data_IF_995208929382
#
_entry.id   IF_995208929382
#
_cell.length_a   1.000
_cell.length_b   1.000
_cell.length_c   1.000
_cell.angle_alpha   90.00
_cell.angle_beta   90.00
_cell.angle_gamma   90.00
#
_symmetry.space_group_name_H-M   'P 1'
#
loop_
_entity.id
_entity.type
_entity.pdbx_description
1 polymer ?
#
# COMPACT_ATOMS: atom_id res chain seq x y z
N UNK A 1 26.89 -17.39 4.14
CA UNK A 1 26.41 -15.85 3.61
C UNK A 1 26.64 -14.78 4.34
N UNK A 2 26.79 -13.73 4.36
CA UNK A 2 27.62 -12.68 5.18
C UNK A 2 26.76 -11.90 5.70
N UNK A 3 26.34 -11.80 7.18
CA UNK A 3 25.45 -10.78 7.46
C UNK A 3 25.45 -9.33 6.95
N UNK A 4 25.32 -8.96 6.51
CA UNK A 4 24.90 -7.87 5.59
C UNK A 4 24.97 -6.56 6.54
N UNK A 5 25.48 -5.57 6.21
CA UNK A 5 25.69 -4.34 6.91
C UNK A 5 24.63 -3.60 7.47
N UNK A 6 24.53 -3.45 9.17
CA UNK A 6 23.69 -3.01 9.48
C UNK A 6 23.38 -1.54 9.22
N UNK A 7 22.18 -0.59 9.46
CA UNK A 7 21.59 0.66 9.22
C UNK A 7 22.56 1.23 10.39
N UNK A 8 23.22 2.49 10.58
CA UNK A 8 22.98 3.25 11.77
C UNK A 8 21.96 4.03 12.04
N UNK A 9 21.95 4.89 12.87
CA UNK A 9 20.67 5.94 13.49
C UNK A 9 20.77 7.09 12.60
N UNK A 10 21.69 7.36 12.02
CA UNK A 10 22.02 8.67 11.14
C UNK A 10 20.91 8.19 9.29
N UNK A 11 21.61 6.91 9.55
CA UNK A 11 21.13 6.31 8.21
C UNK A 11 19.37 6.07 7.92
N UNK A 12 19.00 5.49 9.30
CA UNK A 12 17.39 5.05 9.48
C UNK A 12 17.34 6.87 9.62
N UNK A 13 17.28 7.76 10.16
CA UNK A 13 17.08 9.20 9.99
C UNK A 13 16.87 9.69 8.66
N UNK A 14 17.68 9.51 7.67
CA UNK A 14 17.37 9.91 6.20
C UNK A 14 16.51 9.29 5.50
N UNK A 15 16.24 8.07 5.99
CA UNK A 15 15.30 7.07 5.07
C UNK A 15 13.74 7.52 4.88
N UNK A 16 13.77 7.76 6.63
CA UNK A 16 12.57 8.93 7.62
C UNK A 16 12.23 9.66 6.63
N UNK A 17 13.40 10.52 6.62
CA UNK A 17 12.84 12.30 5.81
C UNK A 17 12.54 12.12 4.66
N UNK A 18 13.54 11.37 3.68
CA UNK A 18 13.33 10.94 2.23
C UNK A 18 11.77 10.83 2.29
N UNK A 19 11.22 9.57 2.80
CA UNK A 19 10.04 9.32 3.05
C UNK A 19 8.96 9.88 2.68
N UNK A 20 9.29 11.56 3.98
CA UNK A 20 8.06 12.00 4.05
C UNK A 20 7.98 13.11 2.98
N UNK A 21 9.32 13.27 2.47
CA UNK A 21 9.46 14.06 1.23
C UNK A 21 8.93 13.47 -0.02
N UNK A 22 8.24 11.98 -0.19
CA UNK A 22 8.22 11.34 -1.23
C UNK A 22 6.56 9.98 -0.90
N UNK A 23 5.99 11.24 -0.08
CA UNK A 23 4.30 9.84 0.48
C UNK A 23 3.77 9.07 -0.28
N UNK A 24 3.99 9.50 -1.70
CA UNK A 24 3.35 8.28 -2.70
C UNK A 24 3.48 6.96 -2.06
N UNK A 25 4.54 6.81 -1.59
CA UNK A 25 5.75 5.26 -1.20
C UNK A 25 4.31 4.93 -0.20
N UNK A 26 3.73 5.35 0.74
CA UNK A 26 2.79 5.00 1.62
C UNK A 26 1.38 4.88 0.99
N UNK A 27 1.20 5.45 -0.11
CA UNK A 27 -0.08 5.19 -0.67
C UNK A 27 -0.92 4.15 -0.80
N UNK A 28 -2.01 3.98 -0.07
CA UNK A 28 -2.64 2.31 -0.17
C UNK A 28 -3.29 2.32 -1.67
N UNK A 29 -3.61 2.43 -2.50
CA UNK A 29 -4.05 2.32 -3.96
C UNK A 29 -3.11 1.58 -4.65
N UNK A 30 -3.89 0.30 -5.30
CA UNK A 30 -3.09 -0.75 -5.77
C UNK A 30 -3.24 -0.73 -7.44
N UNK A 31 -3.70 0.17 -7.89
CA UNK A 31 -3.76 0.65 -9.12
C UNK A 31 -2.51 0.20 -10.11
N UNK A 32 -1.92 0.12 -11.03
CA UNK A 32 -1.36 -0.24 -11.99
C UNK A 32 -0.20 0.69 -12.50
N UNK A 33 -0.89 2.16 -12.28
CA UNK A 33 -0.06 3.33 -12.25
C UNK A 33 0.03 3.94 -10.80
N UNK A 34 -0.37 4.04 -10.07
CA UNK A 34 0.41 3.81 -8.38
C UNK A 34 1.62 2.75 -8.37
N UNK A 35 1.26 1.59 -8.06
CA UNK A 35 2.60 0.37 -8.50
C UNK A 35 3.68 1.32 -9.00
N UNK A 36 3.32 2.12 -10.78
CA UNK A 36 4.58 2.15 -11.27
C UNK A 36 5.01 3.74 -10.44
N UNK A 37 4.16 4.04 -9.83
CA UNK A 37 4.38 5.56 -9.24
C UNK A 37 5.26 5.29 -8.07
N UNK A 38 4.88 4.44 -7.19
CA UNK A 38 5.18 3.93 -6.13
C UNK A 38 6.52 3.30 -6.68
N UNK A 39 7.24 2.69 -7.20
CA UNK A 39 8.35 1.91 -7.67
C UNK A 39 9.43 2.96 -8.18
N UNK A 40 8.43 4.16 -9.38
CA UNK A 40 9.79 5.46 -9.45
C UNK A 40 9.74 6.01 -8.12
N UNK A 41 9.73 6.30 -7.23
CA UNK A 41 9.99 7.05 -5.97
C UNK A 41 10.62 5.95 -5.18
N UNK A 42 10.43 4.87 -5.14
CA UNK A 42 11.98 4.35 -3.94
C UNK A 42 12.91 4.24 -5.02
N UNK A 43 13.07 4.15 -6.21
CA UNK A 43 14.34 4.82 -6.74
C UNK A 43 14.73 5.42 -7.05
N UNK A 44 13.79 6.65 -6.97
CA UNK A 44 14.16 8.12 -6.49
C UNK A 44 14.71 8.15 -5.23
N UNK A 45 14.29 7.84 -3.97
CA UNK A 45 14.38 7.69 -2.68
C UNK A 45 15.86 6.80 -2.47
N UNK A 46 16.07 5.65 -3.31
CA UNK A 46 17.61 5.27 -2.79
C UNK A 46 18.89 6.14 -3.53
N UNK A 47 18.05 6.40 -4.77
CA UNK A 47 19.36 7.45 -5.53
C UNK A 47 19.72 8.65 -4.65
N UNK A 48 18.59 9.44 -4.20
CA UNK A 48 19.17 9.88 -3.30
C UNK A 48 19.84 9.67 -1.98
N UNK A 49 19.57 8.77 -1.46
CA UNK A 49 20.18 8.19 -0.18
C UNK A 49 21.36 7.58 0.25
N UNK A 50 21.74 6.97 -1.31
CA UNK A 50 23.15 6.44 -1.75
C UNK A 50 24.03 8.02 -1.93
N UNK A 51 23.44 9.05 -2.59
CA UNK A 51 24.03 10.31 -3.06
C UNK A 51 24.12 11.24 -1.55
N UNK A 52 23.20 11.05 -0.65
CA UNK A 52 23.60 12.21 0.75
C UNK A 52 24.71 11.44 1.24
N UNK A 53 25.52 10.72 1.16
CA UNK A 53 26.61 10.17 2.28
C UNK A 53 27.06 9.10 1.89
N UNK A 54 28.52 9.21 3.26
CA UNK A 54 29.70 8.02 2.91
C UNK A 54 29.33 6.47 3.72
N UNK A 55 28.21 5.94 3.24
CA UNK A 55 27.78 4.82 3.22
C UNK A 55 27.97 3.78 2.39
N UNK A 56 27.58 2.10 2.71
CA UNK A 56 27.54 1.50 1.42
C UNK A 56 26.35 1.88 0.53
N UNK A 57 26.41 1.64 -0.52
CA UNK A 57 25.19 2.10 -1.62
C UNK A 57 24.19 0.82 -1.18
N UNK A 58 23.20 1.09 -0.98
CA UNK A 58 22.23 0.37 -1.12
C UNK A 58 21.09 -0.01 -2.02
N UNK A 59 20.73 -1.13 -2.10
CA UNK A 59 19.64 -1.34 -3.40
C UNK A 59 18.34 -0.98 -3.52
N UNK A 60 17.45 -1.08 -4.06
CA UNK A 60 16.04 -0.76 -3.52
C UNK A 60 15.27 -1.53 -2.59
N UNK A 61 15.45 -2.52 -2.72
CA UNK A 61 14.74 -3.93 -1.63
C UNK A 61 15.40 -3.68 -0.41
N UNK A 62 16.22 -3.62 -0.19
CA UNK A 62 17.19 -2.81 0.96
C UNK A 62 16.74 -1.89 1.71
N UNK A 63 16.17 -0.60 0.83
CA UNK A 63 15.80 0.26 1.70
C UNK A 63 14.39 0.42 2.18
N UNK A 64 13.58 -0.37 0.85
CA UNK A 64 12.29 -0.55 1.65
C UNK A 64 12.23 -1.80 2.62
N UNK A 65 13.07 -3.07 3.07
CA UNK A 65 13.03 -3.77 4.13
C UNK A 65 13.75 -2.74 5.04
N UNK A 66 14.51 -1.78 5.08
CA UNK A 66 14.80 -1.22 6.16
C UNK A 66 13.90 -0.21 6.60
N UNK A 67 12.70 0.44 5.95
CA UNK A 67 11.36 1.43 6.35
C UNK A 67 10.59 0.55 7.05
N UNK A 68 10.49 -0.86 6.10
CA UNK A 68 9.41 -2.00 6.72
C UNK A 68 9.79 -2.05 8.35
N UNK A 69 11.24 -2.63 8.54
CA UNK A 69 11.49 -2.59 9.54
C UNK A 69 11.64 -1.86 10.60
N UNK A 70 11.47 -0.06 10.47
CA UNK A 70 11.60 1.35 11.14
C UNK A 70 10.02 0.39 11.62
N UNK A 71 9.32 0.43 10.65
CA UNK A 71 7.47 0.78 10.90
C UNK A 71 7.35 -0.27 12.08
N UNK A 72 7.88 -1.63 11.53
CA UNK A 72 7.07 -2.64 12.81
C UNK A 72 8.01 -2.32 13.89
N UNK A 73 9.25 -2.10 14.21
CA UNK A 73 10.34 -1.97 15.33
C UNK A 73 8.75 -0.68 16.27
N UNK A 74 8.46 0.42 15.62
CA UNK A 74 7.56 1.26 16.11
C UNK A 74 6.32 0.70 15.91
N UNK A 75 5.95 -0.23 15.89
CA UNK A 75 4.69 -0.56 15.77
C UNK A 75 4.84 -1.48 17.34
N UNK A 76 5.69 -2.57 17.21
CA UNK A 76 5.94 -3.46 18.30
C UNK A 76 5.77 -2.29 19.76
N UNK A 77 6.95 -1.09 19.47
CA UNK A 77 6.71 -0.39 20.72
C UNK A 77 5.78 0.48 21.48
N UNK A 78 5.04 1.11 20.30
CA UNK A 78 3.72 1.52 20.96
C UNK A 78 2.65 0.11 21.07
N UNK A 79 2.75 -0.81 20.81
CA UNK A 79 1.78 -1.93 21.05
C UNK A 79 2.01 -2.41 22.57
N UNK A 80 3.63 -2.50 22.80
CA UNK A 80 4.37 -3.19 24.27
C UNK A 80 3.80 -2.01 25.31
N UNK A 81 3.89 -0.69 24.86
CA UNK A 81 3.83 -0.31 26.12
C UNK A 81 1.55 -0.04 26.23
N UNK A 82 1.49 -0.03 25.09
CA UNK A 82 -0.36 -0.06 25.41
C UNK A 82 -0.78 -1.53 26.21
N UNK A 83 -0.08 -2.25 26.19
CA UNK A 83 -0.12 -3.35 26.54
C UNK A 83 0.68 -3.02 28.17
N UNK A 84 1.36 -2.60 28.32
CA UNK A 84 1.99 -2.55 29.57
C UNK A 84 1.17 -1.49 30.98
N UNK A 85 0.60 -0.18 30.18
CA UNK A 85 -0.27 0.33 30.61
C UNK A 85 -1.84 -0.05 30.98
N UNK A 86 -2.24 -1.36 30.18
CA UNK A 86 -3.44 -1.71 30.51
C UNK A 86 -3.44 -2.73 31.68
N UNK A 87 -2.23 -3.27 32.71
CA UNK A 87 -1.77 -4.35 32.92
C UNK A 87 -2.21 -3.87 34.67
N UNK A 88 -3.19 -4.12 34.95
CA UNK A 88 -3.51 -3.74 35.97
C UNK A 88 -3.14 -5.06 37.50
N UNK A 89 -2.19 -4.53 38.04
CA UNK A 89 -1.77 -5.38 39.22
C UNK A 89 -0.18 -4.86 39.81
N UNK A 90 -0.52 -3.58 40.58
CA UNK A 90 0.30 -2.89 41.78
C UNK A 90 2.04 -2.66 41.30
N UNK A 91 2.28 -2.71 39.86
CA UNK A 91 3.27 -2.84 39.28
C UNK A 91 3.90 -1.30 39.09
N UNK A 92 5.34 -0.89 38.85
CA UNK A 92 5.75 -0.04 39.14
C UNK A 92 5.19 1.16 37.32
N UNK A 93 5.40 2.41 38.06
CA UNK A 93 4.35 2.93 37.03
C UNK A 93 5.32 3.04 35.60
N UNK A 94 4.44 2.93 34.60
CA UNK A 94 5.30 2.64 33.48
C UNK A 94 5.40 3.95 32.88
N UNK A 95 7.15 4.24 32.56
CA UNK A 95 7.39 5.62 31.61
C UNK A 95 6.30 5.90 30.22
N UNK A 96 6.45 7.54 30.21
CA UNK A 96 5.68 7.62 28.93
C UNK A 96 6.84 7.16 27.61
N UNK A 97 6.13 6.57 26.47
CA UNK A 97 6.73 6.64 25.26
C UNK A 97 7.21 7.62 24.41
N UNK A 98 8.21 7.71 24.39
CA UNK A 98 9.21 8.84 23.13
C UNK A 98 8.49 8.61 22.47
N UNK A 99 7.58 9.67 22.07
CA UNK A 99 6.89 10.14 21.04
C UNK A 99 7.96 10.17 19.38
N UNK A 100 7.40 9.72 18.65
CA UNK A 100 8.14 10.10 17.05
C UNK A 100 6.77 10.71 16.18
N UNK A 101 6.21 11.34 16.12
CA UNK A 101 5.25 11.87 15.47
C UNK A 101 5.74 11.45 13.40
N UNK A 102 6.72 11.80 13.18
CA UNK A 102 7.20 11.51 11.64
C UNK A 102 7.08 9.85 11.33
N UNK A 103 7.26 8.68 12.12
CA UNK A 103 7.15 7.52 12.21
C UNK A 103 5.84 7.04 12.42
N UNK A 104 5.30 7.66 13.67
CA UNK A 104 3.84 7.66 14.32
C UNK A 104 2.64 7.51 13.49
N UNK A 105 2.58 8.95 12.08
CA UNK A 105 1.88 8.59 10.94
C UNK A 105 1.90 7.65 10.40
N UNK A 106 2.86 7.06 10.08
CA UNK A 106 2.89 5.25 9.04
C UNK A 106 3.28 4.60 10.09
N UNK A 107 2.55 4.15 11.16
CA UNK A 107 3.31 3.15 12.04
C UNK A 107 1.46 2.53 11.45
N UNK A 108 0.47 3.18 11.26
CA UNK A 108 -0.92 2.40 10.82
C UNK A 108 -1.52 1.92 12.20
N UNK A 109 -1.57 2.92 13.31
CA UNK A 109 -2.33 1.60 14.49
C UNK A 109 -3.41 1.60 14.48
N UNK A 110 -3.86 -0.36 14.50
CA UNK A 110 -5.08 -0.48 14.70
C UNK A 110 -6.38 0.66 15.31
N UNK A 111 -7.30 0.90 14.96
CA UNK A 111 -8.46 1.47 15.47
C UNK A 111 -8.70 0.39 16.49
N UNK A 112 -9.41 0.77 17.62
CA UNK A 112 -10.31 0.27 18.39
C UNK A 112 -11.28 -0.01 17.92
N UNK A 113 -11.83 -0.64 17.02
CA UNK A 113 -13.25 -0.98 17.24
C UNK A 113 -14.06 -1.17 17.86
N UNK A 114 -15.18 0.22 17.87
CA UNK A 114 -16.15 0.65 18.91
C UNK A 114 -16.66 -0.79 19.39
N UNK A 115 -17.01 -1.13 20.47
CA UNK A 115 -18.04 -2.08 20.96
C UNK A 115 -17.94 -3.85 20.66
N UNK A 116 -16.32 -3.77 20.04
CA UNK A 116 -16.03 -5.05 20.17
C UNK A 116 -15.72 -5.34 21.54
N UNK A 117 -16.40 -6.94 21.83
CA UNK A 117 -16.23 -7.78 23.31
C UNK A 117 -15.24 -8.50 22.60
N UNK A 118 -14.00 -9.06 23.33
CA UNK A 118 -12.80 -9.46 23.14
C UNK A 118 -13.80 -11.06 23.99
N UNK A 119 -12.60 -12.04 23.90
CA UNK A 119 -12.68 -13.16 24.91
C UNK A 119 -12.60 -12.66 26.20
N UNK A 120 -11.93 -11.50 26.66
CA UNK A 120 -11.91 -10.73 27.74
C UNK A 120 -12.89 -10.04 28.36
N UNK A 121 -13.51 -9.75 27.67
CA UNK A 121 -14.51 -8.87 28.00
C UNK A 121 -15.84 -9.61 28.90
N UNK A 122 -15.54 -9.97 30.19
CA UNK A 122 -16.32 -9.94 30.92
C UNK A 122 -17.48 -9.50 30.91
N UNK A 123 -18.60 -9.47 30.68
CA UNK A 123 -19.82 -8.63 30.71
C UNK A 123 -20.05 -9.34 32.22
N UNK A 124 -19.97 -8.70 33.61
CA UNK A 124 -20.06 -9.20 34.39
C UNK A 124 -21.80 -8.74 35.11
N UNK A 125 -22.21 -9.45 33.89
CA UNK A 125 -24.00 -9.07 34.29
C UNK A 125 -24.18 -10.12 34.94
N UNK A 126 -23.78 -11.36 34.79
CA UNK A 126 -24.65 -12.73 35.36
C UNK A 126 -23.77 -13.13 36.52
N UNK A 127 -22.81 -12.80 36.61
CA UNK A 127 -21.86 -13.33 38.22
C UNK A 127 -22.13 -12.77 39.34
N UNK A 128 -22.59 -13.52 39.95
CA UNK A 128 -23.18 -12.74 41.52
C UNK A 128 -21.92 -13.64 42.46
N UNK A 129 -20.90 -12.68 42.60
CA UNK A 129 -20.10 -13.53 43.91
C UNK A 129 -20.95 -13.24 45.69
N UNK A 130 -21.00 -14.19 46.29
CA UNK A 130 -21.26 -14.05 48.10
C UNK A 130 -20.47 -14.93 48.43
N UNK A 131 -19.68 -14.26 49.39
CA UNK A 131 -19.08 -14.68 50.79
C UNK A 131 -20.27 -15.76 51.21
N UNK A 132 -19.91 -17.09 51.74
CA UNK A 132 -20.55 -17.71 52.38
C UNK A 132 -20.21 -17.47 53.98
N UNK A 133 -20.76 -17.56 55.15
CA UNK A 133 -20.89 -18.19 56.68
C UNK A 133 -19.32 -18.17 56.90
N UNK A 134 -18.74 -19.53 55.95
CA UNK A 134 -17.65 -20.19 56.91
C UNK A 134 -16.42 -19.77 55.95
N UNK A 135 -16.25 -18.03 54.74
CA UNK A 135 -15.19 -17.72 54.19
C UNK A 135 -15.16 -18.18 52.88
N UNK A 136 -15.72 -19.09 52.60
CA UNK A 136 -15.94 -19.27 50.86
C UNK A 136 -16.31 -18.60 49.96
N UNK A 137 -16.14 -18.56 48.60
CA UNK A 137 -16.27 -17.38 47.89
C UNK A 137 -17.49 -18.86 46.91
N UNK A 138 -18.43 -18.46 46.42
CA UNK A 138 -19.45 -19.47 46.25
C UNK A 138 -19.93 -18.41 44.92
N UNK A 139 -19.80 -18.99 43.69
CA UNK A 139 -20.26 -18.01 42.28
C UNK A 139 -21.59 -18.78 41.78
N UNK A 140 -22.65 -18.17 42.00
CA UNK A 140 -23.56 -18.88 41.06
C UNK A 140 -24.09 -17.73 40.00
N UNK A 141 -24.48 -19.32 39.36
CA UNK A 141 -24.79 -19.17 37.64
C UNK A 141 -26.05 -19.09 37.10
N UNK A 142 -26.80 -17.93 37.26
CA UNK A 142 -28.40 -17.89 36.79
C UNK A 142 -28.50 -18.66 35.35
N UNK A 143 -29.21 -19.36 34.93
CA UNK A 143 -29.28 -20.34 33.97
C UNK A 143 -30.78 -18.72 33.20
N UNK A 144 -29.52 -18.85 31.89
CA UNK A 144 -30.22 -17.86 30.84
C UNK A 144 -31.53 -19.04 30.11
N UNK A 145 -32.23 -18.33 29.78
CA UNK A 145 -33.19 -18.92 28.90
C UNK A 145 -33.24 -18.66 27.53
N UNK A 146 -32.21 -19.67 26.75
CA UNK A 146 -32.15 -19.89 25.35
C UNK A 146 -31.83 -21.05 25.05
N UNK A 147 -32.98 -21.47 24.53
CA UNK A 147 -33.52 -23.07 23.49
C UNK A 147 -32.40 -22.65 22.39
N UNK A 148 -31.31 -23.86 22.69
CA UNK A 148 -30.62 -24.45 20.77
C UNK A 148 -30.70 -26.54 21.48
N UNK A 149 -31.44 -27.01 20.49
CA UNK A 149 -31.80 -28.12 20.62
C UNK A 149 -30.81 -28.78 20.40
N UNK A 150 -30.20 -29.75 21.62
CA UNK A 150 -29.66 -30.90 21.25
C UNK A 150 -30.03 -32.11 20.14
N UNK A 151 -28.94 -32.01 19.35
CA UNK A 151 -28.52 -33.33 18.43
C UNK A 151 -27.78 -33.95 18.84
N UNK A 152 -27.57 -35.29 19.57
CA UNK A 152 -26.74 -36.77 20.07
C UNK A 152 -25.90 -36.98 19.38
N UNK A 153 -24.18 -36.45 20.25
CA UNK A 153 -23.44 -37.43 20.28
C UNK A 153 -22.70 -38.55 20.69
N UNK A 154 -23.27 -39.27 19.50
CA UNK A 154 -22.46 -40.97 20.10
C UNK A 154 -21.02 -40.29 19.47
N UNK A 155 -20.38 -41.06 20.57
CA UNK A 155 -19.08 -41.22 20.35
C UNK A 155 -19.15 -42.61 19.33
N UNK A 156 -19.00 -43.15 18.60
CA UNK A 156 -17.46 -44.51 18.41
C UNK A 156 -16.72 -44.35 17.64
N UNK A 157 -15.67 -45.02 18.15
CA UNK A 157 -14.57 -45.24 17.97
C UNK A 157 -13.50 -45.15 16.75
N UNK A 158 -12.49 -44.76 16.44
CA UNK A 158 -11.72 -44.76 15.08
C UNK A 158 -12.17 -45.15 14.50
N UNK A 159 -12.26 -44.93 12.71
CA UNK A 159 -11.72 -45.31 11.90
C UNK A 159 -10.74 -44.23 10.98
N UNK A 160 -9.50 -44.16 10.71
CA UNK A 160 -8.86 -43.77 9.78
C UNK A 160 -8.97 -43.56 8.25
N UNK A 161 -9.80 -43.58 7.84
CA UNK A 161 -9.49 -43.48 6.21
C UNK A 161 -9.39 -41.85 6.04
N UNK A 162 -8.19 -41.99 4.70
CA UNK A 162 -8.04 -40.76 4.04
C UNK A 162 -9.56 -40.26 3.05
N UNK A 163 -9.72 -39.13 3.39
CA UNK A 163 -10.71 -38.39 1.59
C UNK A 163 -10.80 -37.31 2.01
N UNK A 164 -8.92 -37.05 1.52
CA UNK A 164 -8.95 -35.51 1.15
C UNK A 164 -8.45 -35.43 -0.41
N UNK A 165 -9.21 -35.28 -1.88
CA UNK A 165 -8.50 -34.82 -2.77
C UNK A 165 -9.63 -33.38 -3.34
N UNK A 166 -10.85 -33.16 -3.07
CA UNK A 166 -11.67 -32.18 -3.58
C UNK A 166 -11.48 -31.25 -3.05
N UNK A 167 -11.02 -30.52 -2.40
CA UNK A 167 -11.56 -29.06 -1.56
C UNK A 167 -9.67 -28.46 -2.46
N UNK A 168 -8.61 -29.02 -2.54
CA UNK A 168 -7.19 -28.99 -2.66
C UNK A 168 -7.54 -28.85 -4.77
N UNK A 169 -8.23 -29.25 -5.14
CA UNK A 169 -8.42 -28.97 -6.53
C UNK A 169 -9.41 -27.79 -7.22
N UNK A 170 -9.98 -27.47 -6.15
CA UNK A 170 -11.17 -26.13 -6.53
C UNK A 170 -10.29 -25.04 -6.28
N UNK A 171 -9.33 -25.13 -5.22
CA UNK A 171 -8.10 -23.95 -4.84
C UNK A 171 -7.54 -23.64 -6.10
N UNK A 172 -6.69 -25.14 -6.79
CA UNK A 172 -5.77 -24.73 -7.53
C UNK A 172 -6.50 -24.10 -9.30
N UNK A 173 -7.57 -24.74 -9.17
CA UNK A 173 -8.39 -24.19 -10.32
C UNK A 173 -8.50 -22.73 -10.00
N UNK A 174 -9.10 -22.57 -9.23
CA UNK A 174 -9.36 -20.77 -8.63
C UNK A 174 -8.34 -19.88 -9.08
N UNK A 175 -6.97 -20.44 -8.76
CA UNK A 175 -5.65 -19.78 -8.65
C UNK A 175 -5.57 -19.82 -10.30
N UNK A 176 -5.68 -20.47 -10.71
CA UNK A 176 -5.35 -20.74 -12.61
C UNK A 176 -5.91 -19.87 -13.46
N UNK A 177 -7.78 -19.98 -12.89
CA UNK A 177 -8.50 -19.12 -13.56
C UNK A 177 -8.01 -17.51 -13.36
N UNK A 178 -7.89 -17.24 -11.93
CA UNK A 178 -7.76 -16.11 -11.32
C UNK A 178 -6.17 -15.45 -12.25
N UNK A 179 -4.99 -16.38 -12.33
CA UNK A 179 -3.85 -15.79 -13.43
C UNK A 179 -4.38 -15.06 -14.74
N UNK A 180 -5.10 -16.52 -15.36
CA UNK A 180 -5.58 -16.15 -16.63
C UNK A 180 -6.48 -14.75 -17.16
N UNK A 181 -7.08 -14.46 -16.09
CA UNK A 181 -7.69 -13.16 -15.81
C UNK A 181 -7.15 -12.02 -15.88
N UNK A 182 -5.89 -12.10 -15.14
CA UNK A 182 -5.13 -11.03 -14.52
C UNK A 182 -4.10 -10.89 -15.72
N UNK A 183 -3.97 -11.83 -16.60
CA UNK A 183 -3.04 -11.78 -17.88
C UNK A 183 -4.14 -11.34 -19.12
N UNK A 184 -5.04 -11.67 -19.24
CA UNK A 184 -6.10 -11.05 -20.42
C UNK A 184 -6.13 -9.79 -20.21
N UNK A 185 -6.49 -9.11 -18.44
CA UNK A 185 -6.45 -7.66 -18.10
C UNK A 185 -5.31 -7.24 -18.57
N UNK A 186 -3.80 -7.41 -18.20
CA UNK A 186 -2.62 -6.53 -18.51
C UNK A 186 -2.67 -6.70 -20.19
N UNK A 187 -2.93 -7.90 -20.89
CA UNK A 187 -3.44 -7.78 -22.12
C UNK A 187 -4.06 -6.76 -22.70
N UNK A 188 -4.99 -6.48 -22.02
CA UNK A 188 -6.22 -5.53 -23.08
C UNK A 188 -5.64 -4.16 -22.41
N UNK A 189 -4.87 -3.87 -21.32
CA UNK A 189 -4.61 -2.66 -21.09
C UNK A 189 -3.01 -2.44 -22.21
N UNK A 190 -2.24 -3.01 -22.69
CA UNK A 190 -0.77 -3.37 -23.23
C UNK A 190 -1.08 -2.89 -24.43
N UNK A 191 -2.36 -3.58 -25.01
CA UNK A 191 -3.28 -3.06 -26.68
C UNK A 191 -3.66 -1.66 -26.84
N UNK A 192 -4.80 -1.42 -25.60
CA UNK A 192 -4.90 0.21 -25.36
C UNK A 192 -3.94 0.88 -25.18
N UNK A 193 -2.57 1.12 -24.64
CA UNK A 193 -1.36 1.83 -24.46
C UNK A 193 -1.23 1.90 -26.41
N UNK A 194 -0.89 1.10 -26.52
CA UNK A 194 -0.41 1.00 -28.08
C UNK A 194 -1.23 1.73 -29.01
N UNK A 195 -2.04 1.32 -28.69
CA UNK A 195 -3.27 2.25 -29.70
C UNK A 195 -3.50 3.72 -29.66
N UNK A 196 -3.50 4.11 -27.91
CA UNK A 196 -3.20 5.54 -27.88
C UNK A 196 -2.00 5.97 -28.29
N UNK A 197 -0.44 5.51 -28.28
CA UNK A 197 0.87 6.10 -28.76
C UNK A 197 0.99 5.66 -30.35
N UNK A 198 -0.17 5.23 -30.95
CA UNK A 198 -0.48 5.63 -32.50
C UNK A 198 -1.09 6.16 -32.72
N UNK A 199 -2.15 6.53 -32.11
CA UNK A 199 -3.15 7.59 -32.22
C UNK A 199 -2.79 9.05 -31.97
N UNK A 200 -1.73 9.32 -31.16
CA UNK A 200 -0.89 10.01 -30.87
C UNK A 200 0.09 10.52 -31.73
N UNK A 201 0.70 9.80 -32.48
CA UNK A 201 1.90 9.87 -33.59
C UNK A 201 1.30 10.05 -34.93
N UNK A 202 0.07 9.62 -35.59
CA UNK A 202 -0.48 10.06 -35.93
C UNK A 202 -1.23 11.48 -35.97
N UNK A 203 -1.90 11.92 -35.31
CA UNK A 203 -1.93 13.55 -34.94
C UNK A 203 -0.61 14.45 -34.74
N UNK A 204 0.57 13.80 -34.46
CA UNK A 204 1.67 14.60 -34.84
C UNK A 204 1.93 14.22 -36.02
N UNK A 205 1.79 13.34 -36.74
CA UNK A 205 1.88 13.55 -38.56
C UNK A 205 0.95 15.02 -38.79
N UNK A 206 -0.33 14.34 -38.67
CA UNK A 206 -1.09 15.35 -39.57
C UNK A 206 -0.97 16.79 -39.11
N UNK A 207 -0.61 17.13 -37.59
CA UNK A 207 0.31 18.27 -37.54
C UNK A 207 1.15 18.92 -37.95
N UNK A 208 2.12 18.31 -38.47
CA UNK A 208 3.29 18.88 -39.20
C UNK A 208 2.79 18.80 -40.42
N UNK A 209 2.13 18.29 -40.95
CA UNK A 209 1.76 18.40 -42.59
C UNK A 209 1.31 19.87 -42.75
N UNK A 210 -0.17 19.98 -41.58
CA UNK A 210 -0.58 21.17 -41.48
C UNK A 210 -0.01 22.62 -41.17
N UNK A 211 0.92 22.27 -40.79
CA UNK A 211 1.91 23.48 -40.36
C UNK A 211 2.94 23.76 -41.20
N UNK A 212 3.53 22.50 -42.46
CA UNK A 212 3.96 22.61 -43.60
C UNK A 212 3.52 23.27 -44.73
N UNK A 213 1.79 23.03 -44.88
CA UNK A 213 1.04 23.47 -45.62
C UNK A 213 0.82 25.07 -45.55
N UNK A 214 0.43 25.48 -44.30
CA UNK A 214 0.27 26.55 -43.85
C UNK A 214 1.18 27.78 -44.17
N UNK A 215 2.62 27.15 -43.78
CA UNK A 215 4.24 27.74 -44.19
C UNK A 215 4.12 28.26 -45.74
N UNK A 216 4.18 27.27 -46.63
CA UNK A 216 4.22 27.17 -47.88
C UNK A 216 2.88 28.06 -48.68
N UNK A 217 1.80 28.31 -48.00
CA UNK A 217 0.62 28.89 -48.20
C UNK A 217 1.41 30.75 -47.96
N UNK A 218 1.44 30.82 -46.89
CA UNK A 218 2.35 31.92 -46.43
C UNK A 218 3.14 32.87 -47.28
N UNK A 219 4.73 31.37 -47.81
CA UNK A 219 5.19 32.09 -48.43
C UNK A 219 4.83 31.94 -49.83
N UNK A 220 3.78 31.20 -50.65
CA UNK A 220 3.36 31.91 -52.10
C UNK A 220 2.81 33.20 -52.02
N UNK A 221 1.64 33.33 -50.55
CA UNK A 221 0.93 34.75 -50.61
C UNK A 221 2.30 36.23 -50.55
N UNK A 222 3.66 35.93 -50.06
CA UNK A 222 4.41 37.14 -50.01
C UNK A 222 4.89 36.83 -51.39
N UNK A 223 5.12 35.83 -51.82
CA UNK A 223 5.99 35.81 -53.38
C UNK A 223 4.77 36.88 -54.48
N UNK A 224 3.80 36.01 -54.12
CA UNK A 224 2.68 37.23 -55.10
C UNK A 224 2.50 38.31 -54.95
N UNK A 225 2.49 38.65 -53.53
CA UNK A 225 2.80 40.39 -53.19
C UNK A 225 3.97 40.94 -53.73
N UNK A 226 5.12 40.47 -53.62
CA UNK A 226 6.14 41.08 -53.83
C UNK A 226 6.34 41.35 -55.58
N UNK A 227 5.95 40.52 -56.36
CA UNK A 227 5.57 40.90 -57.60
C UNK A 227 4.89 41.27 -58.21
N UNK A 228 3.98 41.81 -57.63
CA UNK A 228 2.18 42.64 -57.36
C UNK A 228 3.41 44.12 -57.48
N UNK A 229 3.91 44.09 -56.24
CA UNK A 229 4.82 45.41 -56.18
C UNK A 229 6.10 45.71 -56.78
N UNK A 230 6.76 44.55 -57.31
CA UNK A 230 7.72 44.95 -58.38
C UNK A 230 7.11 45.26 -59.94
N UNK A 231 5.94 44.53 -60.33
CA UNK A 231 5.36 45.31 -61.52
C UNK A 231 4.83 46.62 -61.09
N UNK A 232 3.96 47.05 -59.95
CA UNK A 232 3.50 48.43 -59.98
C UNK A 232 4.69 49.07 -60.21
N UNK A 233 6.18 49.06 -59.55
CA UNK A 233 7.27 49.93 -59.65
C UNK A 233 7.66 49.96 -61.15
N UNK A 234 8.04 49.08 -62.03
CA UNK A 234 7.93 49.08 -63.89
C UNK A 234 7.37 50.13 -63.99
N UNK A 235 6.13 50.22 -63.61
CA UNK A 235 5.02 50.71 -64.50
C UNK A 235 4.87 52.30 -63.64
N UNK A 236 5.26 52.65 -62.76
CA UNK A 236 5.63 54.14 -62.59
C UNK A 236 7.24 54.79 -63.35
N UNK A 237 7.50 54.10 -63.01
CA UNK A 237 9.17 54.73 -63.58
C UNK A 237 9.17 54.11 -65.45
N UNK A 238 8.31 54.03 -66.04
CA UNK A 238 8.05 53.96 -67.44
C UNK A 238 7.22 55.34 -68.11
#
# INVERSE_FOLDING_TARGET
MGKGLAYSASEKSLIIELIQLNKVVENKKTDAFSIHDKNKAWESITKTFNASGDHPKRTVSQVKKCWHNIKTKRKSEITSHKQAVLRTGGGPAVEKLVENPLIDEFANIACEIPGAIDSDTIASHNITCVTTSDGYLEFNIQPSDDNLSDSNINDTDANFTNAVPTEATSRIERVEIQKINDEEIHNLLKEELLLKIENERELLKRRKIETEVASNDLIFRKEKHLTEMELLKRTINE
#
